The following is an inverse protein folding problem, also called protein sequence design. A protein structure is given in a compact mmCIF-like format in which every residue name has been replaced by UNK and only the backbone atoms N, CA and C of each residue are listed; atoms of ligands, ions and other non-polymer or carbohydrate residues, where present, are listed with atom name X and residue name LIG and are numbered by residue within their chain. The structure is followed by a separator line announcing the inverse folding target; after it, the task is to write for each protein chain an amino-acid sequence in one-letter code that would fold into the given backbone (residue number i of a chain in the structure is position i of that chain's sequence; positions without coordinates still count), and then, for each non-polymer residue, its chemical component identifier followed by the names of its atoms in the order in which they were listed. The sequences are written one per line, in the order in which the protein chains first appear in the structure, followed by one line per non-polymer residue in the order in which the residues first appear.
data_IF_695820900490
#
_entry.id   IF_695820900490
#
_cell.length_a   1.000
_cell.length_b   1.000
_cell.length_c   1.000
_cell.angle_alpha   90.00
_cell.angle_beta   90.00
_cell.angle_gamma   90.00
#
_symmetry.space_group_name_H-M   'P 1'
#
loop_
_entity.id
_entity.type
_entity.pdbx_description
1 polymer ?
#
# COMPACT_ATOMS: atom_id res chain seq x y z
N UNK A 1 -16.76 18.87 13.23
CA UNK A 1 -16.63 19.61 13.93
C UNK A 1 -16.25 21.12 13.08
N UNK A 2 -16.74 22.39 13.74
CA UNK A 2 -15.88 23.75 12.75
C UNK A 2 -14.51 23.66 12.61
N UNK A 3 -14.12 22.83 13.30
CA UNK A 3 -12.49 22.99 13.32
C UNK A 3 -12.42 22.21 11.80
N UNK A 4 -12.66 21.08 12.22
CA UNK A 4 -12.08 20.11 10.69
C UNK A 4 -13.12 20.51 9.48
N UNK A 5 -14.09 21.34 9.22
CA UNK A 5 -14.42 21.66 8.00
C UNK A 5 -13.43 23.03 7.83
N UNK A 6 -12.98 23.93 8.82
CA UNK A 6 -11.97 24.92 8.05
C UNK A 6 -10.76 24.17 7.84
N UNK A 7 -10.46 22.90 8.15
CA UNK A 7 -9.20 22.25 8.02
C UNK A 7 -9.56 21.53 6.38
N UNK A 8 -10.54 21.17 5.97
CA UNK A 8 -10.96 20.98 4.92
C UNK A 8 -10.92 22.03 3.49
N UNK A 9 -11.67 23.66 4.00
CA UNK A 9 -11.92 24.05 3.46
C UNK A 9 -9.93 24.60 2.73
N UNK A 10 -9.04 24.84 3.95
CA UNK A 10 -7.69 24.92 3.45
C UNK A 10 -7.45 23.95 2.80
N UNK A 11 -7.25 22.55 2.74
CA UNK A 11 -7.01 21.34 1.97
C UNK A 11 -7.51 21.88 0.49
N UNK A 12 -8.93 21.62 0.29
CA UNK A 12 -9.39 22.37 -1.13
C UNK A 12 -8.85 23.28 -1.70
N UNK A 13 -8.12 24.60 -1.02
CA UNK A 13 -7.77 25.95 -1.51
C UNK A 13 -6.15 25.92 -1.47
N UNK A 14 -5.25 24.55 -0.56
CA UNK A 14 -4.26 24.29 -1.73
C UNK A 14 -4.04 23.23 -2.98
N UNK A 15 -5.01 22.20 -3.08
CA UNK A 15 -5.21 21.84 -4.21
C UNK A 15 -5.20 22.19 -5.35
N UNK A 16 -6.28 22.97 -5.31
CA UNK A 16 -6.77 24.25 -5.84
C UNK A 16 -5.37 25.16 -7.00
N UNK A 17 -4.60 25.41 -5.38
CA UNK A 17 -3.62 26.38 -5.98
C UNK A 17 -2.56 25.51 -6.63
N UNK A 18 -2.54 24.25 -6.05
CA UNK A 18 -1.71 23.17 -7.22
C UNK A 18 -2.08 23.22 -8.07
N UNK A 19 -3.24 22.65 -8.63
CA UNK A 19 -3.99 22.45 -9.91
C UNK A 19 -3.62 23.65 -10.70
N UNK A 20 -3.96 25.01 -10.24
CA UNK A 20 -4.26 26.26 -11.29
C UNK A 20 -2.30 26.14 -11.57
N UNK A 21 -1.44 26.03 -10.64
CA UNK A 21 0.12 26.36 -10.80
C UNK A 21 0.33 25.68 -11.76
N UNK A 22 -0.23 24.04 -12.29
CA UNK A 22 0.27 23.02 -12.88
C UNK A 22 -0.62 23.42 -14.13
N UNK A 23 -1.50 24.14 -14.15
CA UNK A 23 -1.82 24.19 -15.42
C UNK A 23 -1.90 24.66 -16.78
N UNK A 24 -0.96 24.38 -17.84
CA UNK A 24 -0.98 25.11 -18.75
C UNK A 24 -2.23 25.54 -20.14
N UNK A 25 -2.98 25.01 -19.99
CA UNK A 25 -4.34 25.41 -20.75
C UNK A 25 -5.69 24.92 -19.69
N UNK A 26 -6.49 25.88 -20.24
CA UNK A 26 -8.24 25.47 -19.77
C UNK A 26 -9.00 24.96 -20.92
N UNK A 27 -9.86 24.20 -20.98
CA UNK A 27 -9.83 23.22 -19.65
C UNK A 27 -9.08 22.37 -19.39
N UNK A 28 -9.00 21.55 -18.42
CA UNK A 28 -7.58 20.92 -18.00
C UNK A 28 -8.40 19.34 -17.21
N UNK A 29 -7.86 18.68 -17.74
CA UNK A 29 -7.86 17.03 -17.02
C UNK A 29 -7.50 17.23 -15.70
N UNK A 30 -8.09 16.47 -14.76
CA UNK A 30 -7.21 16.72 -13.02
C UNK A 30 -8.06 14.99 -12.98
N UNK A 31 -6.80 14.26 -12.12
CA UNK A 31 -6.47 12.90 -11.87
C UNK A 31 -6.52 13.13 -10.06
N UNK A 32 -6.84 12.51 -9.31
CA UNK A 32 -6.21 12.87 -7.77
C UNK A 32 -5.98 11.22 -7.12
N UNK A 33 -5.00 11.67 -6.87
CA UNK A 33 -5.05 10.19 -6.00
C UNK A 33 -4.88 10.92 -3.99
N UNK A 34 -5.61 10.18 -3.53
CA UNK A 34 -5.51 10.76 -1.53
C UNK A 34 -5.81 9.72 -0.92
N UNK A 35 -5.06 9.02 0.22
CA UNK A 35 -5.21 8.37 1.80
C UNK A 35 -7.11 8.88 1.84
N UNK A 36 -7.29 7.47 3.06
CA UNK A 36 -8.42 7.84 3.54
C UNK A 36 -9.71 6.96 2.75
N UNK A 37 -10.58 6.65 3.54
CA UNK A 37 -12.03 5.83 2.92
C UNK A 37 -12.57 6.86 2.38
N UNK A 38 -13.16 6.68 1.03
CA UNK A 38 -14.12 7.18 0.27
C UNK A 38 -15.58 6.53 0.45
N UNK A 39 -15.59 7.76 0.00
CA UNK A 39 -17.59 7.62 -0.10
C UNK A 39 -17.92 6.92 -1.25
N UNK A 40 -19.31 6.27 -1.21
CA UNK A 40 -19.71 5.38 -2.43
C UNK A 40 -19.63 5.63 -3.23
N UNK A 41 -19.66 6.77 -4.14
CA UNK A 41 -19.26 7.33 -5.36
C UNK A 41 -17.71 7.74 -5.78
N UNK A 42 -16.79 7.08 -4.69
CA UNK A 42 -15.42 7.55 -4.85
C UNK A 42 -14.71 8.73 -4.87
N UNK A 43 -16.16 9.88 -4.29
CA UNK A 43 -15.81 11.22 -4.96
C UNK A 43 -15.20 12.44 -3.68
N UNK A 44 -15.53 11.58 -2.87
CA UNK A 44 -15.32 12.11 -1.47
C UNK A 44 -14.76 11.48 -0.51
N UNK A 45 -13.86 12.16 0.66
CA UNK A 45 -13.39 11.37 1.98
C UNK A 45 -14.36 11.28 2.76
N UNK A 46 -14.71 10.36 3.48
CA UNK A 46 -15.60 9.89 4.68
C UNK A 46 -14.80 9.76 6.01
N UNK A 47 -13.64 9.27 5.65
CA UNK A 47 -12.46 9.01 6.69
C UNK A 47 -11.30 8.86 6.14
N UNK A 48 -10.31 9.90 7.42
CA UNK A 48 -8.63 9.98 6.81
C UNK A 48 -8.32 10.22 8.02
N UNK A 49 -7.04 9.54 8.45
CA UNK A 49 -6.90 9.08 9.83
C UNK A 49 -5.58 10.51 10.18
N UNK A 50 -5.08 11.28 9.41
CA UNK A 50 -4.32 12.71 9.58
C UNK A 50 -5.09 13.56 8.77
N UNK A 51 -6.19 13.86 8.28
CA UNK A 51 -7.04 15.01 7.78
C UNK A 51 -8.77 14.93 8.12
N UNK A 52 -8.53 15.98 7.59
CA UNK A 52 -10.13 16.32 7.25
C UNK A 52 -11.02 15.24 6.47
N UNK A 53 -12.34 15.09 7.38
CA UNK A 53 -13.61 14.66 6.26
C UNK A 53 -14.13 15.47 5.10
N UNK A 54 -14.06 15.37 3.98
CA UNK A 54 -14.60 16.18 2.64
C UNK A 54 -15.37 15.29 1.51
N UNK A 55 -16.73 15.17 1.89
CA UNK A 55 -17.23 14.28 1.84
C UNK A 55 -17.62 14.53 0.31
N UNK A 56 -17.84 16.00 -0.36
CA UNK A 56 -17.87 16.15 -1.71
C UNK A 56 -16.33 17.13 -2.50
N UNK A 57 -15.92 16.31 -2.15
CA UNK A 57 -14.63 16.79 -2.44
C UNK A 57 -14.38 17.12 -4.06
N UNK A 58 -14.59 16.66 -4.89
CA UNK A 58 -14.66 16.56 -5.80
C UNK A 58 -15.43 17.57 -6.79
N UNK A 59 -16.65 17.98 -6.48
CA UNK A 59 -17.57 18.66 -6.19
C UNK A 59 -16.74 20.00 -6.38
N UNK A 60 -16.38 20.15 -5.11
CA UNK A 60 -15.87 21.61 -4.76
C UNK A 60 -14.79 21.84 -5.35
N UNK A 61 -14.20 21.31 -6.31
CA UNK A 61 -12.92 21.58 -7.36
C UNK A 61 -13.90 21.89 -8.19
N UNK A 62 -14.29 21.25 -8.89
CA UNK A 62 -15.53 20.97 -10.49
C UNK A 62 -15.89 22.33 -10.01
N UNK A 63 -16.21 22.79 -8.94
CA UNK A 63 -17.04 24.42 -8.83
C UNK A 63 -15.98 25.38 -8.93
N UNK A 64 -14.80 25.10 -9.02
CA UNK A 64 -13.56 25.85 -9.39
C UNK A 64 -13.08 26.07 -10.48
N UNK A 65 -12.51 24.85 -10.57
CA UNK A 65 -12.00 24.56 -12.21
C UNK A 65 -12.77 24.50 -13.30
N UNK A 66 -12.13 24.95 -14.65
CA UNK A 66 -13.36 24.47 -15.53
C UNK A 66 -11.92 23.22 -15.91
N UNK A 67 -12.99 22.21 -15.63
CA UNK A 67 -12.19 20.70 -16.22
C UNK A 67 -12.57 20.44 -17.37
N UNK A 68 -11.93 19.97 -18.39
CA UNK A 68 -12.39 18.70 -19.75
C UNK A 68 -13.12 18.13 -19.56
N UNK A 69 -13.41 17.52 -18.16
CA UNK A 69 -14.15 16.40 -18.02
C UNK A 69 -14.23 15.96 -16.44
N UNK A 70 -15.62 15.93 -15.49
CA UNK A 70 -15.71 15.87 -14.43
C UNK A 70 -14.69 14.58 -14.03
N UNK A 71 -14.00 14.97 -12.53
CA UNK A 71 -13.07 13.96 -11.80
C UNK A 71 -13.88 12.72 -11.58
N UNK A 72 -13.62 11.91 -12.30
CA UNK A 72 -14.33 10.30 -11.86
C UNK A 72 -14.89 9.80 -10.56
N UNK A 73 -13.57 9.34 -10.11
CA UNK A 73 -13.35 9.14 -8.51
C UNK A 73 -12.18 9.28 -8.26
N UNK A 74 -11.53 9.91 -7.17
CA UNK A 74 -10.31 9.37 -6.35
C UNK A 74 -9.72 8.00 -6.31
N UNK A 75 -8.87 8.38 -6.76
CA UNK A 75 -7.57 6.57 -6.75
C UNK A 75 -6.82 6.62 -5.14
N UNK A 76 -6.88 5.17 -4.99
CA UNK A 76 -6.32 4.98 -3.82
C UNK A 76 -4.49 5.64 -3.80
N UNK A 77 -4.02 6.08 -2.89
CA UNK A 77 -2.28 6.43 -3.28
C UNK A 77 -1.64 5.71 -3.23
N UNK A 78 -1.63 4.64 -2.12
CA UNK A 78 -1.56 3.13 -2.04
C UNK A 78 -1.69 2.30 -3.52
N UNK A 79 -2.65 2.16 -4.43
CA UNK A 79 -2.89 1.43 -5.58
C UNK A 79 -1.68 1.83 -6.58
N UNK A 80 -1.82 3.47 -6.57
CA UNK A 80 -1.08 4.33 -7.02
C UNK A 80 0.52 4.30 -7.26
N UNK A 81 0.93 3.73 -5.75
CA UNK A 81 2.09 3.33 -5.85
C UNK A 81 2.70 2.04 -6.95
N UNK A 82 1.61 0.86 -6.71
CA UNK A 82 1.53 0.11 -7.43
C UNK A 82 1.59 -0.21 -9.07
N UNK A 83 0.80 1.14 -10.05
CA UNK A 83 0.54 0.93 -10.65
C UNK A 83 2.11 1.90 -10.95
N UNK A 84 2.41 2.61 -10.42
CA UNK A 84 3.54 2.86 -10.90
C UNK A 84 4.83 1.74 -10.45
N UNK A 85 4.80 0.82 -10.06
CA UNK A 85 6.08 -0.18 -10.38
C UNK A 85 5.69 -0.88 -11.23
N UNK A 86 4.58 -1.07 -11.86
CA UNK A 86 4.38 -1.61 -13.21
C UNK A 86 4.73 -0.75 -14.35
N UNK A 87 4.63 0.49 -14.16
CA UNK A 87 4.35 1.53 -15.71
C UNK A 87 5.58 2.00 -15.45
N UNK A 88 6.29 2.44 -14.94
CA UNK A 88 7.64 3.53 -14.53
C UNK A 88 8.57 1.94 -15.18
N UNK A 89 9.73 3.48 -16.25
CA UNK A 89 10.93 2.45 -16.17
C UNK A 89 11.88 1.76 -15.13
N UNK A 90 12.52 0.55 -14.90
CA UNK A 90 12.54 0.23 -13.55
C UNK A 90 11.96 0.44 -13.05
N UNK A 91 10.39 0.11 -13.13
CA UNK A 91 9.56 -0.06 -11.86
C UNK A 91 9.50 -1.79 -11.49
N UNK A 92 9.66 -2.19 -10.29
CA UNK A 92 9.80 -3.12 -9.85
C UNK A 92 8.97 -4.18 -10.25
N UNK A 93 7.72 -4.00 -10.67
CA UNK A 93 6.52 -4.98 -10.87
C UNK A 93 6.19 -5.39 -12.22
N UNK A 94 6.89 -4.38 -13.09
CA UNK A 94 6.81 -4.85 -15.21
C UNK A 94 7.55 -6.15 -14.73
N UNK A 95 8.09 -6.86 -14.81
CA UNK A 95 7.97 -8.27 -15.32
C UNK A 95 7.44 -8.95 -14.33
N UNK A 96 6.73 -9.57 -13.71
CA UNK A 96 6.20 -10.56 -13.04
C UNK A 96 4.59 -10.21 -12.76
N UNK A 97 4.36 -12.33 -12.39
CA UNK A 97 2.67 -11.83 -12.72
C UNK A 97 1.83 -11.78 -11.53
N UNK A 98 2.84 -12.16 -10.00
CA UNK A 98 1.98 -11.99 -8.75
C UNK A 98 3.34 -11.42 -8.12
N UNK A 99 3.19 -9.97 -7.87
CA UNK A 99 3.73 -8.79 -6.97
C UNK A 99 2.71 -8.38 -5.86
N UNK A 100 3.38 -8.27 -4.53
CA UNK A 100 2.34 -7.63 -3.31
C UNK A 100 3.76 -6.08 -3.29
N UNK A 101 3.44 -4.75 -3.46
CA UNK A 101 3.71 -4.10 -3.16
C UNK A 101 3.77 -3.36 -1.16
N UNK A 102 4.71 -2.68 -0.02
CA UNK A 102 4.67 -2.44 0.73
C UNK A 102 5.05 -1.48 0.70
N UNK A 103 4.92 0.34 1.15
CA UNK A 103 5.15 1.50 1.41
C UNK A 103 4.58 1.87 2.28
N UNK A 104 6.31 2.18 2.81
CA UNK A 104 6.23 2.77 4.31
C UNK A 104 6.43 4.15 4.62
N UNK A 105 5.76 5.20 4.81
CA UNK A 105 6.38 6.54 5.22
C UNK A 105 5.76 7.03 6.55
N UNK A 106 4.67 7.99 6.41
CA UNK A 106 4.02 8.17 7.35
C UNK A 106 3.08 6.87 8.07
N UNK A 107 2.25 6.16 7.30
CA UNK A 107 1.45 5.12 6.86
C UNK A 107 1.61 4.33 6.37
N UNK A 108 1.35 3.02 6.26
CA UNK A 108 1.59 2.14 4.61
C UNK A 108 0.79 2.10 3.58
N UNK A 109 1.34 1.78 2.56
CA UNK A 109 0.95 1.55 1.29
C UNK A 109 1.13 0.16 1.12
N UNK A 110 -0.52 -0.69 1.07
CA UNK A 110 -0.26 -2.03 0.48
C UNK A 110 -1.00 -1.92 -1.09
N UNK A 111 -0.26 -2.76 -2.11
CA UNK A 111 -0.92 -3.17 -3.38
C UNK A 111 -0.70 -4.32 -3.59
N UNK A 112 -1.24 -4.77 -4.88
CA UNK A 112 -1.33 -5.82 -5.38
C UNK A 112 -1.47 -6.11 -6.67
N UNK A 113 -0.86 -6.87 -7.17
CA UNK A 113 -0.81 -7.57 -8.96
C UNK A 113 -0.77 -8.97 -8.71
N UNK A 114 -2.29 -9.32 -9.26
CA UNK A 114 -2.43 -10.78 -8.61
C UNK A 114 -2.28 -11.11 -10.62
N UNK A 115 -2.40 -12.44 -11.35
CA UNK A 115 -1.95 -13.02 -12.37
C UNK A 115 -2.03 -11.86 -13.86
N UNK A 116 -0.99 -10.61 -13.14
CA UNK A 116 -0.86 -9.98 -14.43
C UNK A 116 -1.54 -8.56 -14.29
N UNK A 117 -2.30 -8.92 -13.45
CA UNK A 117 -3.64 -7.73 -13.10
C UNK A 117 -3.44 -6.78 -12.12
N UNK A 118 -3.22 -5.44 -11.88
CA UNK A 118 -3.18 -5.18 -10.94
C UNK A 118 -4.50 -4.80 -9.78
N UNK A 119 -4.74 -5.54 -9.00
CA UNK A 119 -5.67 -5.70 -8.29
C UNK A 119 -6.00 -4.54 -6.85
N UNK A 120 -6.71 -3.81 -7.38
CA UNK A 120 -7.15 -2.65 -6.26
C UNK A 120 -7.63 -3.39 -4.79
N UNK A 121 -6.98 -2.88 -3.64
CA UNK A 121 -7.41 -3.45 -2.63
C UNK A 121 -8.41 -2.92 -1.94
N UNK A 122 -8.86 -2.23 -2.74
CA UNK A 122 -10.71 -1.73 -2.21
C UNK A 122 -11.53 -3.02 -2.64
N UNK A 123 -11.20 -3.27 -3.60
CA UNK A 123 -12.36 -3.97 -4.54
C UNK A 123 -11.41 -6.09 -3.56
N UNK A 124 -10.74 -6.22 -3.35
CA UNK A 124 -10.06 -7.62 -2.79
C UNK A 124 -10.40 -7.55 -0.53
N UNK A 125 -11.37 -6.67 -0.41
CA UNK A 125 -11.75 -6.55 1.02
C UNK A 125 -12.27 -7.45 1.52
N UNK A 126 -12.91 -8.00 0.92
CA UNK A 126 -13.89 -9.31 1.12
C UNK A 126 -12.58 -10.56 1.58
N UNK A 127 -11.64 -10.72 1.44
CA UNK A 127 -10.24 -12.03 1.33
C UNK A 127 -9.26 -11.19 2.19
N UNK A 128 -8.60 -10.27 2.13
CA UNK A 128 -7.34 -9.85 2.55
C UNK A 128 -7.92 -8.33 3.16
N UNK A 129 -6.83 -8.05 4.19
CA UNK A 129 -7.27 -6.83 5.44
C UNK A 129 -5.85 -5.95 4.97
N UNK A 130 -6.00 -4.65 4.80
CA UNK A 130 -4.93 -3.63 4.83
C UNK A 130 -3.70 -3.91 6.02
N UNK A 131 -2.83 -3.12 5.51
CA UNK A 131 -1.66 -3.50 7.06
C UNK A 131 -2.13 -2.61 8.38
N UNK A 132 -3.01 -1.44 8.31
CA UNK A 132 -3.89 -1.39 9.24
C UNK A 132 -4.23 -1.58 9.88
N UNK A 133 -5.45 -2.80 9.39
CA UNK A 133 -6.49 -3.59 10.16
C UNK A 133 -5.68 -4.89 10.74
N UNK A 134 -4.80 -4.91 10.28
CA UNK A 134 -4.35 -6.10 10.64
C UNK A 134 -3.31 -6.06 11.89
N UNK A 135 -4.24 -6.55 13.30
CA UNK A 135 -3.75 -6.37 14.94
C UNK A 135 -2.92 -7.40 15.08
N UNK A 136 -2.17 -7.43 16.24
CA UNK A 136 -1.82 -8.41 16.99
C UNK A 136 -2.69 -8.59 18.58
N UNK A 137 -2.54 -9.75 18.87
CA UNK A 137 -3.28 -10.38 20.28
C UNK A 137 -3.11 -8.85 21.00
N UNK A 138 -2.08 -8.12 21.27
CA UNK A 138 -1.99 -6.85 21.82
C UNK A 138 -2.52 -5.92 21.64
N UNK A 139 -3.48 -5.78 20.58
CA UNK A 139 -4.27 -4.96 19.47
C UNK A 139 -3.61 -3.73 18.95
N UNK A 140 -2.33 -3.60 18.82
CA UNK A 140 -1.29 -3.33 17.77
C UNK A 140 -1.60 -3.63 16.67
N UNK A 141 -1.50 -2.39 15.64
CA UNK A 141 -1.77 -2.29 14.09
C UNK A 141 -0.27 -2.77 13.55
N UNK A 142 -0.57 -3.58 12.85
CA UNK A 142 0.87 -4.16 12.01
C UNK A 142 1.51 -2.94 11.05
N UNK A 143 0.25 -2.17 10.76
CA UNK A 143 1.21 -0.91 10.05
C UNK A 143 2.33 -0.27 10.74
N UNK A 144 2.16 -0.49 12.15
CA UNK A 144 3.02 0.74 13.12
C UNK A 144 4.58 -0.40 12.58
N UNK A 145 4.56 -1.29 12.40
CA UNK A 145 5.88 -1.56 12.63
C UNK A 145 6.55 -1.65 10.82
N UNK A 146 5.76 -1.43 9.86
CA UNK A 146 6.08 -1.10 8.62
C UNK A 146 6.01 0.28 8.40
N UNK A 147 5.48 1.34 9.16
CA UNK A 147 5.58 2.65 9.30
C UNK A 147 7.23 3.41 9.67
N UNK A 148 7.32 4.49 9.07
CA UNK A 148 8.74 4.92 9.54
C UNK A 148 8.33 5.70 10.99
N UNK A 149 7.05 6.36 10.84
CA UNK A 149 6.81 6.91 12.17
C UNK A 149 6.28 5.87 13.59
N UNK A 150 5.52 4.82 12.69
CA UNK A 150 5.51 3.54 13.78
C UNK A 150 6.74 2.53 14.32
N UNK A 151 7.98 2.57 13.78
CA UNK A 151 9.17 1.92 13.76
C UNK A 151 10.13 3.03 15.12
N UNK A 152 9.88 4.27 14.67
CA UNK A 152 10.90 5.12 15.66
C UNK A 152 10.23 5.01 17.00
N UNK A 153 8.55 4.86 16.85
CA UNK A 153 8.06 4.68 18.19
C UNK A 153 7.97 3.57 19.12
N UNK A 154 8.42 2.50 18.40
CA UNK A 154 8.20 0.93 18.92
C UNK A 154 9.78 1.02 19.18
N UNK A 155 10.85 1.45 18.68
CA UNK A 155 12.49 1.88 19.16
C UNK A 155 12.54 2.25 20.59
N UNK A 156 11.49 3.00 21.28
CA UNK A 156 11.27 3.48 22.42
C UNK A 156 11.33 2.20 23.19
N UNK A 157 10.42 1.20 23.43
CA UNK A 157 10.45 0.06 23.82
C UNK A 157 10.52 -1.19 23.62
N UNK A 158 10.72 -1.48 21.92
CA UNK A 158 11.75 -2.78 21.72
C UNK A 158 13.22 -3.25 21.01
N UNK A 159 13.34 -3.81 20.80
CA UNK A 159 14.48 -4.07 19.51
C UNK A 159 14.12 -3.99 18.24
N UNK A 160 14.87 -3.63 17.39
CA UNK A 160 15.02 -3.89 16.29
C UNK A 160 14.87 -5.32 15.94
N UNK A 161 15.61 -6.29 16.37
CA UNK A 161 15.09 -7.98 16.12
C UNK A 161 13.51 -7.96 16.34
N UNK A 162 12.69 -7.61 17.48
CA UNK A 162 11.19 -7.66 17.61
C UNK A 162 10.97 -7.20 16.40
N UNK A 163 11.19 -6.21 16.20
CA UNK A 163 10.29 -5.01 15.13
C UNK A 163 10.35 -5.53 13.09
N UNK A 164 11.80 -6.43 13.52
CA UNK A 164 11.97 -7.01 11.74
C UNK A 164 11.25 -8.36 11.87
N UNK A 165 10.87 -8.85 12.95
CA UNK A 165 10.08 -10.23 13.17
C UNK A 165 8.83 -9.92 12.37
N UNK A 166 7.88 -8.85 13.46
CA UNK A 166 6.59 -8.39 13.21
C UNK A 166 6.67 -8.14 11.77
N UNK A 167 7.88 -7.65 11.16
CA UNK A 167 7.54 -7.02 10.06
C UNK A 167 7.61 -8.13 8.71
N UNK A 168 8.39 -9.20 8.98
CA UNK A 168 8.40 -10.25 8.23
C UNK A 168 7.39 -11.45 8.62
N UNK A 169 6.21 -11.62 9.41
CA UNK A 169 5.19 -11.70 10.07
C UNK A 169 3.91 -11.47 9.37
N UNK A 170 4.05 -9.84 9.42
CA UNK A 170 3.20 -9.18 7.99
C UNK A 170 3.49 -9.57 6.61
N UNK A 171 4.83 -9.56 6.10
CA UNK A 171 5.03 -10.26 4.68
C UNK A 171 4.93 -11.42 4.68
N UNK A 172 4.56 -12.52 5.55
CA UNK A 172 3.91 -13.86 5.80
C UNK A 172 2.41 -14.25 5.40
N UNK A 173 2.19 -13.14 6.27
CA UNK A 173 0.73 -13.09 6.46
C UNK A 173 0.00 -13.31 4.84
N UNK A 174 1.13 -11.90 3.84
CA UNK A 174 0.57 -11.72 2.80
C UNK A 174 0.80 -12.90 1.50
N UNK A 175 1.87 -13.77 1.91
CA UNK A 175 2.31 -14.67 1.25
C UNK A 175 0.79 -15.91 1.89
N UNK A 176 0.71 -16.17 2.61
CA UNK A 176 0.06 -17.28 3.05
C UNK A 176 -1.54 -16.86 2.72
N UNK A 177 -2.59 -16.01 2.95
CA UNK A 177 -3.40 -15.20 2.71
C UNK A 177 -3.54 -15.13 0.96
N UNK A 178 -2.81 -15.31 0.25
CA UNK A 178 -3.01 -15.56 -1.29
C UNK A 178 -3.05 -16.58 -1.38
N UNK A 179 -1.74 -17.46 -0.96
CA UNK A 179 -2.00 -18.77 -1.59
C UNK A 179 -3.06 -19.68 -0.68
N UNK A 180 -2.86 -19.75 0.64
CA UNK A 180 -3.70 -20.52 1.29
C UNK A 180 -5.19 -19.79 1.86
N UNK A 181 -5.56 -18.88 1.38
CA UNK A 181 -6.89 -18.35 1.99
C UNK A 181 -6.21 -17.66 3.55
N UNK A 182 -7.34 -16.50 4.16
CA UNK A 182 -7.31 -15.99 5.60
C UNK A 182 -7.62 -17.30 5.88
N UNK A 183 -6.35 -17.15 7.24
CA UNK A 183 -6.03 -18.34 8.67
C UNK A 183 -6.51 -17.71 9.50
N UNK A 184 -7.22 -16.39 9.90
CA UNK A 184 -7.27 -15.85 11.40
C UNK A 184 -5.96 -15.54 12.20
N UNK A 185 -4.99 -15.43 11.51
CA UNK A 185 -3.24 -15.45 12.41
C UNK A 185 -3.30 -14.09 13.01
N UNK A 186 -4.05 -13.29 12.58
CA UNK A 186 -3.88 -11.95 12.87
C UNK A 186 -5.39 -11.58 13.36
N UNK A 187 -5.47 -10.27 14.48
CA UNK A 187 -7.31 -9.52 14.56
C UNK A 187 -7.27 -8.62 13.83
N UNK A 188 -8.51 -8.73 13.10
CA UNK A 188 -9.33 -8.11 12.68
C UNK A 188 -10.87 -7.87 12.46
N UNK A 189 -11.26 -6.09 12.34
CA UNK A 189 -12.44 -6.15 13.04
C UNK A 189 -13.99 -6.19 12.17
N UNK A 190 -13.29 -7.07 10.96
CA UNK A 190 -14.16 -7.96 10.10
C UNK A 190 -14.32 -9.18 10.00
N UNK A 191 -15.47 -9.71 9.49
CA UNK A 191 -15.11 -11.42 8.62
C UNK A 191 -14.31 -11.63 7.12
N UNK A 192 -13.35 -12.21 7.22
CA UNK A 192 -12.79 -12.21 5.83
C UNK A 192 -12.98 -13.49 5.52
N UNK A 193 -13.44 -13.91 4.27
CA UNK A 193 -13.32 -14.94 3.35
C UNK A 193 -12.22 -15.93 3.54
N UNK A 194 -12.46 -17.03 3.70
CA UNK A 194 -10.96 -17.99 3.26
C UNK A 194 -10.30 -18.24 2.08
N UNK A 195 -11.44 -18.20 1.28
CA UNK A 195 -11.68 -18.58 -0.37
C UNK A 195 -11.67 -17.47 -1.13
N UNK A 196 -11.04 -17.50 -2.06
CA UNK A 196 -10.34 -16.02 -3.01
C UNK A 196 -10.69 -16.89 -4.12
N UNK A 197 -10.77 -16.02 -5.54
CA UNK A 197 -10.05 -16.42 -7.20
C UNK A 197 -8.48 -16.76 -6.89
N UNK A 198 -7.64 -16.37 -6.37
CA UNK A 198 -6.35 -16.60 -5.86
C UNK A 198 -5.61 -17.59 -5.29
N UNK A 199 -6.60 -17.92 -5.12
CA UNK A 199 -5.97 -19.19 -3.79
C UNK A 199 -4.46 -20.10 -5.09
N UNK A 200 -3.97 -20.56 -4.09
CA UNK A 200 -2.67 -21.26 -4.64
C UNK A 200 -1.55 -20.65 -5.20
N UNK A 201 -1.81 -19.32 -5.71
CA UNK A 201 -0.92 -17.98 -6.34
C UNK A 201 0.09 -17.96 -5.23
N UNK A 202 1.43 -17.88 -5.90
CA UNK A 202 2.82 -17.36 -5.31
C UNK A 202 3.21 -16.55 -5.56
N UNK A 203 3.51 -15.36 -4.78
CA UNK A 203 4.42 -14.28 -5.01
C UNK A 203 6.25 -13.89 -5.79
N UNK A 204 5.67 -13.65 -7.11
CA UNK A 204 6.89 -13.80 -7.66
C UNK A 204 7.95 -12.46 -7.02
N UNK A 205 7.35 -11.42 -6.21
CA UNK A 205 8.22 -10.48 -6.43
C UNK A 205 7.02 -9.69 -4.51
N UNK A 206 7.97 -9.59 -3.84
CA UNK A 206 7.43 -8.79 -2.47
C UNK A 206 8.41 -7.28 -2.54
N UNK A 207 7.61 -5.95 -3.16
CA UNK A 207 8.30 -4.82 -3.41
C UNK A 207 7.99 -4.04 -1.85
N UNK A 208 9.83 -3.68 -1.40
CA UNK A 208 9.45 -2.74 -0.23
C UNK A 208 9.98 -1.36 -0.85
N UNK A 209 9.45 -0.22 -0.57
CA UNK A 209 8.91 1.31 -1.06
C UNK A 209 9.33 2.24 0.19
N UNK A 210 9.16 3.41 -0.54
CA UNK A 210 9.14 4.83 0.04
C UNK A 210 10.00 4.66 1.40
N UNK A 211 9.84 5.48 1.65
CA UNK A 211 11.19 5.42 3.34
C UNK A 211 11.81 4.32 3.74
N UNK A 212 10.62 3.40 3.49
CA UNK A 212 11.10 1.76 4.71
C UNK A 212 11.83 1.06 3.81
N UNK A 213 12.23 1.59 2.56
CA UNK A 213 13.11 0.56 1.62
C UNK A 213 14.21 0.89 2.11
N UNK A 214 14.64 2.32 1.62
CA UNK A 214 15.51 3.41 2.25
C UNK A 214 16.38 3.15 3.22
N UNK A 215 15.74 3.32 4.82
CA UNK A 215 15.61 2.90 5.82
C UNK A 215 16.15 1.13 6.06
N UNK A 216 15.62 0.55 5.55
CA UNK A 216 15.83 -1.02 6.15
C UNK A 216 17.14 -1.57 4.59
N UNK A 217 17.79 -0.56 3.92
CA UNK A 217 18.90 -0.41 2.93
C UNK A 217 20.53 0.26 4.18
N UNK A 218 19.92 0.92 4.92
CA UNK A 218 21.11 1.82 5.83
C UNK A 218 21.32 1.12 6.92
N UNK A 219 22.35 1.14 7.80
CA UNK A 219 23.07 0.47 8.93
C UNK A 219 21.86 0.46 9.84
N UNK A 220 21.28 1.72 10.59
CA UNK A 220 20.08 1.63 11.06
C UNK A 220 19.06 0.94 10.91
N UNK A 221 19.04 0.66 9.45
CA UNK A 221 17.96 -0.29 9.44
C UNK A 221 18.16 -2.35 9.29
N UNK A 222 19.28 -2.33 8.94
CA UNK A 222 20.15 -3.83 8.57
C UNK A 222 19.50 -4.72 9.87
N UNK A 223 19.34 -4.64 11.10
CA UNK A 223 19.23 -5.40 12.05
C UNK A 223 17.94 -6.13 12.16
N UNK A 224 16.65 -5.14 11.46
CA UNK A 224 15.33 -5.07 11.38
C UNK A 224 14.98 -5.73 10.09
N UNK A 225 15.89 -5.37 8.87
CA UNK A 225 16.20 -6.12 7.47
C UNK A 225 16.42 -7.92 7.89
N UNK A 226 17.77 -8.05 8.73
CA UNK A 226 18.05 -9.58 9.00
C UNK A 226 17.22 -10.45 9.55
N UNK A 227 16.61 -9.40 10.49
CA UNK A 227 15.48 -10.17 11.40
C UNK A 227 13.78 -10.55 10.49
N UNK A 228 13.85 -9.76 9.84
CA UNK A 228 12.51 -9.94 8.95
C UNK A 228 12.72 -11.05 7.81
N UNK A 229 13.70 -11.34 7.25
CA UNK A 229 14.14 -12.34 6.70
C UNK A 229 14.32 -13.52 7.41
N UNK A 230 15.18 -13.54 8.65
CA UNK A 230 15.26 -14.66 9.20
C UNK A 230 13.66 -15.00 9.66
N UNK A 231 12.64 -14.12 9.96
CA UNK A 231 11.14 -14.18 10.19
C UNK A 231 10.52 -15.36 9.10
N UNK A 232 11.21 -14.45 7.92
CA UNK A 232 10.08 -15.01 6.55
C UNK A 232 10.94 -16.64 6.51
N UNK A 233 11.90 -16.47 6.52
CA UNK A 233 12.52 -17.89 6.76
C UNK A 233 11.76 -19.11 7.15
N UNK A 234 11.77 -18.56 8.71
CA UNK A 234 11.20 -19.81 9.24
C UNK A 234 9.60 -19.90 9.30
N UNK A 235 9.24 -19.38 9.00
CA UNK A 235 7.35 -19.65 8.83
C UNK A 235 7.78 -20.07 7.56
N UNK A 236 7.95 -19.56 5.94
CA UNK A 236 7.81 -20.38 4.85
C UNK A 236 8.17 -21.84 5.26
N UNK A 237 9.28 -22.27 6.16
CA UNK A 237 9.54 -23.90 6.40
C UNK A 237 8.62 -24.51 7.38
N UNK A 238 8.06 -23.85 8.02
CA UNK A 238 6.72 -24.51 8.86
C UNK A 238 5.70 -23.88 8.06
N UNK A 239 5.08 -23.62 6.46
CA UNK A 239 4.36 -23.69 5.72
C UNK A 239 3.65 -25.08 4.76
N UNK A 240 2.59 -24.77 3.98
CA UNK A 240 2.53 -25.41 3.05
C UNK A 240 3.67 -26.06 2.01
N UNK A 241 4.34 -26.66 1.79
CA UNK A 241 4.81 -27.46 0.75
C UNK A 241 5.61 -26.71 -0.43
N UNK A 242 4.46 -26.08 -1.19
CA UNK A 242 4.52 -25.76 -1.46
C UNK A 242 5.33 -24.08 -1.65
N UNK A 243 4.55 -23.08 -0.51
CA UNK A 243 5.60 -21.98 0.33
C UNK A 243 6.64 -22.42 0.18
N UNK A 244 6.76 -23.62 0.98
CA UNK A 244 8.70 -23.75 1.74
C UNK A 244 9.28 -23.99 0.21
N UNK A 245 8.64 -24.82 -0.62
CA UNK A 245 9.65 -25.19 -1.76
C UNK A 245 9.91 -23.99 -3.34
N UNK A 246 8.81 -22.86 -2.39
CA UNK A 246 9.29 -21.71 -4.27
C UNK A 246 10.01 -20.95 -3.14
N UNK A 247 9.81 -20.52 -1.40
CA UNK A 247 10.96 -19.45 -0.83
C UNK A 247 11.52 -19.93 -0.31
N UNK A 248 11.91 -20.80 -0.15
CA UNK A 248 13.32 -21.60 0.52
C UNK A 248 14.57 -22.09 -0.40
N UNK A 249 15.27 -21.80 -0.85
CA UNK A 249 16.54 -22.16 -1.71
C UNK A 249 17.66 -22.47 -0.54
N UNK A 250 18.74 -24.18 -0.84
CA UNK A 250 19.75 -24.01 -0.44
C UNK A 250 19.30 -24.19 1.22
N UNK A 251 18.06 -24.02 2.01
CA UNK A 251 17.79 -23.76 3.51
C UNK A 251 17.55 -22.37 4.04
N UNK A 252 17.87 -21.31 2.87
CA UNK A 252 17.52 -19.82 3.10
C UNK A 252 16.31 -19.11 2.05
N UNK A 253 16.52 -18.22 2.84
CA UNK A 253 15.01 -17.31 2.37
C UNK A 253 15.65 -16.91 0.91
N UNK A 254 14.47 -17.04 -0.60
CA UNK A 254 15.27 -16.46 -1.52
C UNK A 254 14.82 -15.05 -1.81
N UNK A 255 16.08 -14.69 -1.03
CA UNK A 255 16.06 -12.68 -1.20
C UNK A 255 15.94 -12.23 -2.58
N UNK A 256 15.95 -12.81 -3.95
CA UNK A 256 15.58 -12.36 -5.04
C UNK A 256 13.89 -12.21 -5.05
N UNK A 257 12.98 -12.41 -4.18
CA UNK A 257 11.62 -12.12 -4.08
C UNK A 257 11.60 -11.31 -4.00
N UNK A 258 12.43 -10.53 -2.80
CA UNK A 258 12.39 -8.94 -2.17
C UNK A 258 13.13 -7.83 -2.88
N UNK A 259 12.32 -7.18 -3.03
CA UNK A 259 12.45 -6.06 -4.10
C UNK A 259 12.53 -4.35 -3.60
N UNK A 260 13.83 -3.80 -3.14
CA UNK A 260 13.65 -2.47 -2.63
C UNK A 260 13.60 -1.41 -3.42
N UNK A 261 12.50 -0.60 -3.75
CA UNK A 261 12.36 0.06 -4.71
C UNK A 261 13.16 1.51 -4.81
N UNK A 262 13.07 2.31 -4.91
CA UNK A 262 13.93 3.70 -4.69
C UNK A 262 12.95 4.75 -5.45
N UNK A 263 11.78 4.24 -6.25
CA UNK A 263 10.81 4.62 -7.03
C UNK A 263 10.22 6.15 -6.49
N UNK A 264 10.40 7.03 -5.70
CA UNK A 264 9.86 8.09 -4.85
C UNK A 264 8.60 8.49 -5.90
N UNK A 265 8.91 8.05 -6.95
CA UNK A 265 7.41 9.51 -8.01
C UNK A 265 6.49 8.42 -8.65
N UNK A 266 6.79 6.94 -7.53
CA UNK A 266 5.40 5.51 -8.32
C UNK A 266 4.32 6.31 -8.18
N UNK A 267 3.34 6.85 -6.96
CA UNK A 267 2.24 7.41 -6.87
C UNK A 267 1.82 8.32 -7.93
N UNK A 268 2.64 9.42 -8.38
CA UNK A 268 2.89 10.31 -9.59
C UNK A 268 2.52 9.58 -10.80
N UNK A 269 3.26 8.47 -11.64
CA UNK A 269 3.57 7.92 -12.43
C UNK A 269 2.55 6.52 -12.46
N UNK A 270 2.17 6.34 -11.62
CA UNK A 270 0.73 5.39 -11.63
C UNK A 270 -0.28 5.92 -11.79
N UNK A 271 -0.29 7.03 -11.49
CA UNK A 271 -1.94 7.93 -11.53
C UNK A 271 -1.83 8.61 -12.93
N UNK A 272 -0.78 8.96 -13.50
CA UNK A 272 -0.57 9.37 -14.79
C UNK A 272 -0.79 8.26 -15.79
N UNK A 273 -0.43 6.92 -15.47
CA UNK A 273 -0.29 5.33 -16.29
C UNK A 273 -1.93 5.09 -16.41
N UNK A 274 -2.51 5.33 -15.31
CA UNK A 274 -3.64 4.69 -15.17
C UNK A 274 -4.93 6.18 -15.93
N UNK A 275 -4.59 7.20 -15.69
CA UNK A 275 -5.38 8.24 -16.42
C UNK A 275 -5.25 7.61 -18.18
N UNK A 276 -3.75 7.72 -18.47
CA UNK A 276 -3.71 7.55 -20.02
C UNK A 276 -4.51 6.27 -20.57
N UNK A 277 -4.22 4.66 -19.96
CA UNK A 277 -5.07 3.90 -20.27
C UNK A 277 -6.81 4.03 -20.11
N UNK A 278 -7.27 4.99 -19.13
CA UNK A 278 -8.60 4.97 -19.75
C UNK A 278 -9.10 6.04 -20.37
N UNK A 279 -8.25 6.20 -21.53
CA UNK A 279 -8.76 6.92 -22.57
C UNK A 279 -8.25 6.73 -23.62
N UNK A 280 -7.86 5.07 -23.91
CA UNK A 280 -7.15 4.19 -25.18
C UNK A 280 -8.26 3.85 -24.91
#
# INVERSE_FOLDING_TARGET
SPNEKNQGSVFIDCVLEVIQSLADSNPIQVAIAMPGIKNKEGRGIIAMANGPRIPDFCDQIEHIINLKQPIQRLESDADMCTWGEEFAEGGALRDVQNGYYIGGGTGVADGLKLNGDLVPFDDATNWIAKSFELKMPSSQSLETYASMSGINKHRLSKSDFEIGKVLGSLLFERISTIYSGWNNQFKVGRILQANHSYINTLLDRIVIGQRLSQFLQSEDGDLIYQSMIGELKDKCLNAAVAISNYYIVDGEFNNDIIVMSNLRAAPIIGLGAKVWMNQC
#
